data_IF_156138640009
#
_entry.id   IF_156138640009
#
_cell.length_a   1.000
_cell.length_b   1.000
_cell.length_c   1.000
_cell.angle_alpha   90.00
_cell.angle_beta   90.00
_cell.angle_gamma   90.00
#
_symmetry.space_group_name_H-M   'P 1'
#
loop_
_entity.id
_entity.type
_entity.pdbx_description
1 polymer ?
#
# COMPACT_ATOMS: atom_id res chain seq x y z
N UNK A 1 21.76 0.56 -20.26
CA UNK A 1 22.26 0.92 -18.71
C UNK A 1 23.56 1.86 -18.81
N UNK A 2 23.27 2.46 -17.84
CA UNK A 2 24.97 3.61 -17.67
C UNK A 2 25.86 3.53 -17.60
N UNK A 3 26.93 3.98 -18.50
CA UNK A 3 28.21 4.18 -18.22
C UNK A 3 28.86 4.74 -17.26
N UNK A 4 27.88 5.50 -17.19
CA UNK A 4 28.76 6.49 -15.84
C UNK A 4 29.22 5.69 -14.62
N UNK A 5 30.26 6.08 -13.89
CA UNK A 5 31.25 5.08 -13.17
C UNK A 5 30.37 5.46 -11.86
N UNK A 6 29.48 6.59 -11.45
CA UNK A 6 28.77 6.51 -10.04
C UNK A 6 27.06 5.19 -9.57
N UNK A 7 27.30 4.66 -8.63
CA UNK A 7 26.39 4.03 -8.22
C UNK A 7 25.04 4.66 -8.38
N UNK A 8 23.91 5.02 -8.94
CA UNK A 8 22.95 5.48 -9.20
C UNK A 8 21.89 5.07 -7.77
N UNK A 9 21.32 5.60 -6.72
CA UNK A 9 20.09 5.29 -6.41
C UNK A 9 19.04 5.73 -6.28
N UNK A 10 17.32 5.87 -6.14
CA UNK A 10 16.39 6.15 -6.29
C UNK A 10 15.64 5.67 -4.86
N UNK A 11 15.13 6.53 -4.47
CA UNK A 11 13.80 6.38 -3.60
C UNK A 11 12.90 7.56 -3.79
N UNK A 12 11.79 6.94 -3.88
CA UNK A 12 10.52 6.57 -4.44
C UNK A 12 8.99 6.82 -2.90
N UNK A 13 8.76 7.92 -2.52
CA UNK A 13 7.59 7.44 -1.07
C UNK A 13 7.62 8.79 -0.62
N UNK A 14 6.47 8.48 0.55
CA UNK A 14 6.49 9.46 1.81
C UNK A 14 8.31 9.58 2.55
N UNK A 15 8.66 11.22 2.62
CA UNK A 15 9.75 11.23 2.91
C UNK A 15 9.19 11.01 4.60
N UNK A 16 9.49 9.76 5.53
CA UNK A 16 8.70 9.84 6.77
C UNK A 16 9.62 8.52 7.27
N UNK A 17 9.93 8.48 8.72
CA UNK A 17 10.31 7.37 9.38
C UNK A 17 9.51 6.56 9.03
N UNK A 18 8.36 5.88 8.90
CA UNK A 18 7.61 4.75 8.96
C UNK A 18 8.02 4.46 7.61
N UNK A 19 8.58 4.94 6.07
CA UNK A 19 9.47 4.45 4.83
C UNK A 19 10.90 4.26 5.11
N UNK A 20 11.22 4.29 6.09
CA UNK A 20 13.04 4.15 6.53
C UNK A 20 13.57 5.05 5.94
N UNK A 21 12.84 6.58 5.70
CA UNK A 21 13.85 7.81 5.37
C UNK A 21 14.74 8.46 5.99
N UNK A 22 14.34 7.74 7.26
CA UNK A 22 15.51 8.41 8.45
C UNK A 22 16.80 7.36 7.81
N UNK A 23 16.38 6.45 7.70
CA UNK A 23 17.98 5.88 7.74
C UNK A 23 18.84 6.16 6.20
N UNK A 24 17.59 6.81 5.24
CA UNK A 24 18.72 7.93 4.35
C UNK A 24 19.28 9.24 4.57
N UNK A 25 18.43 9.86 5.51
CA UNK A 25 18.38 10.89 5.72
C UNK A 25 20.26 11.06 6.61
N UNK A 26 19.70 9.86 8.11
CA UNK A 26 20.94 9.94 8.96
C UNK A 26 21.94 9.20 8.38
N UNK A 27 21.89 8.30 7.53
CA UNK A 27 23.40 8.12 6.81
C UNK A 27 24.24 9.26 5.82
N UNK A 28 23.53 10.19 5.35
CA UNK A 28 23.68 11.18 4.77
C UNK A 28 24.27 12.44 5.68
N UNK A 29 23.83 12.27 6.55
CA UNK A 29 23.79 13.60 7.52
C UNK A 29 25.47 13.44 8.47
N UNK A 30 25.40 11.95 8.83
CA UNK A 30 26.49 11.39 9.54
C UNK A 30 27.82 10.91 8.26
N UNK A 31 28.11 11.20 7.23
CA UNK A 31 28.72 10.87 6.29
C UNK A 31 30.17 11.80 6.21
N UNK A 32 31.60 11.87 6.58
CA UNK A 32 32.29 12.17 6.94
C UNK A 32 33.07 12.71 5.49
N UNK A 33 32.44 12.56 4.64
CA UNK A 33 33.58 13.00 3.47
C UNK A 33 32.65 14.09 2.36
N UNK A 34 33.22 14.77 1.82
CA UNK A 34 32.48 16.04 0.89
C UNK A 34 31.78 15.88 0.11
N UNK A 35 31.98 14.63 -0.82
CA UNK A 35 31.32 14.13 -1.97
C UNK A 35 30.65 12.34 -1.54
N UNK A 36 29.58 12.24 -1.80
CA UNK A 36 28.97 11.18 -1.78
C UNK A 36 29.42 9.95 -2.64
N UNK A 37 29.58 8.33 -2.64
CA UNK A 37 30.12 7.42 -3.37
C UNK A 37 28.86 7.13 -4.40
N UNK A 38 28.00 7.64 -4.05
CA UNK A 38 26.82 7.53 -5.07
C UNK A 38 26.20 8.14 -5.68
N UNK A 39 24.83 8.54 -6.71
CA UNK A 39 24.00 9.26 -6.76
C UNK A 39 22.78 8.84 -6.42
N UNK A 40 21.76 9.94 -5.12
CA UNK A 40 20.81 10.07 -4.92
C UNK A 40 19.77 10.48 -5.79
N UNK A 41 19.13 9.65 -6.27
CA UNK A 41 17.92 10.92 -7.21
C UNK A 41 16.38 10.44 -5.73
N UNK A 42 15.58 11.88 -5.50
CA UNK A 42 14.70 11.30 -4.31
C UNK A 42 13.43 11.92 -4.70
N UNK A 43 12.25 11.23 -4.72
CA UNK A 43 11.27 11.57 -5.46
C UNK A 43 10.29 11.57 -4.03
N UNK A 44 9.60 12.40 -3.09
CA UNK A 44 8.64 12.66 -2.21
C UNK A 44 8.37 14.16 -1.89
N UNK A 45 7.70 13.67 -0.67
CA UNK A 45 6.99 15.13 0.30
C UNK A 45 6.89 14.27 1.76
N UNK A 46 7.33 14.82 2.69
CA UNK A 46 6.97 14.88 4.31
C UNK A 46 8.09 15.66 4.96
N UNK A 47 8.29 14.68 6.96
CA UNK A 47 8.82 15.36 7.69
C UNK A 47 10.09 15.76 7.15
N UNK A 48 10.39 14.75 6.52
CA UNK A 48 12.01 15.37 6.03
C UNK A 48 12.61 16.07 4.97
N UNK A 49 11.37 16.29 4.47
CA UNK A 49 11.36 17.54 3.24
C UNK A 49 12.88 18.56 3.72
N UNK A 50 12.51 19.21 4.44
CA UNK A 50 13.48 20.45 4.60
C UNK A 50 15.00 20.02 4.83
N UNK A 51 15.10 19.39 5.73
CA UNK A 51 16.34 18.77 6.18
C UNK A 51 17.45 17.86 4.59
N UNK A 52 16.47 17.44 3.61
CA UNK A 52 16.98 16.94 2.44
C UNK A 52 17.26 17.98 1.65
N UNK A 53 16.47 18.27 1.61
CA UNK A 53 16.90 19.99 0.85
C UNK A 53 18.22 20.86 1.18
N UNK A 54 18.37 20.90 2.33
CA UNK A 54 19.60 21.24 3.27
C UNK A 54 20.94 20.38 2.63
N UNK A 55 20.44 19.79 2.85
CA UNK A 55 21.62 18.24 2.59
C UNK A 55 22.04 18.58 0.87
N UNK A 56 21.30 18.73 0.15
CA UNK A 56 21.41 18.79 -1.33
C UNK A 56 22.33 19.56 -1.59
N UNK A 57 22.29 21.22 -0.95
CA UNK A 57 23.36 22.10 -1.33
C UNK A 57 24.32 21.93 -0.96
N UNK A 58 24.89 20.60 0.05
CA UNK A 58 26.00 20.47 0.58
C UNK A 58 26.60 19.53 0.00
N UNK A 59 25.91 18.54 -0.65
CA UNK A 59 26.12 17.18 -1.08
C UNK A 59 25.60 17.28 -3.13
N UNK A 60 26.28 17.08 -3.95
CA UNK A 60 25.94 17.80 -5.20
C UNK A 60 25.51 16.44 -5.71
N UNK A 61 25.49 15.05 -5.19
CA UNK A 61 25.11 14.03 -5.49
C UNK A 61 23.61 13.77 -5.26
N UNK A 62 22.96 14.45 -4.21
CA UNK A 62 21.75 14.47 -3.82
C UNK A 62 20.68 15.32 -4.65
N UNK A 63 19.78 14.86 -5.43
CA UNK A 63 18.85 15.32 -6.76
C UNK A 63 17.53 14.66 -5.95
N UNK A 64 17.07 15.94 -5.48
CA UNK A 64 15.83 16.20 -4.83
C UNK A 64 14.76 17.08 -5.38
N UNK A 65 13.36 16.03 -6.00
CA UNK A 65 12.53 16.65 -7.04
C UNK A 65 11.28 16.67 -6.39
N UNK A 66 10.96 16.73 -5.09
CA UNK A 66 9.81 16.87 -4.49
C UNK A 66 8.92 15.98 -4.90
N UNK A 67 7.43 16.03 -4.47
CA UNK A 67 6.18 15.11 -5.06
C UNK A 67 6.37 15.01 -6.99
N UNK A 68 6.47 14.06 -7.66
CA UNK A 68 6.60 13.85 -8.60
C UNK A 68 5.60 12.79 -9.07
N UNK A 69 4.52 12.25 -10.49
CA UNK A 69 4.05 11.49 -10.81
C UNK A 69 4.89 10.27 -11.75
N UNK A 70 4.57 9.50 -11.74
CA UNK A 70 5.74 8.55 -11.99
C UNK A 70 6.39 8.62 -13.41
N UNK A 71 5.47 8.99 -14.19
CA UNK A 71 5.69 9.49 -15.60
C UNK A 71 6.51 10.50 -16.09
N UNK A 72 7.38 11.24 -14.36
CA UNK A 72 8.35 11.99 -14.52
C UNK A 72 9.32 11.47 -14.00
N UNK A 73 9.06 10.04 -12.79
CA UNK A 73 10.21 9.55 -12.55
C UNK A 73 10.84 8.73 -13.16
N UNK A 74 9.89 8.93 -14.84
CA UNK A 74 10.94 7.52 -15.36
C UNK A 74 11.94 8.41 -16.40
N UNK A 75 11.64 9.66 -16.36
CA UNK A 75 12.89 10.10 -17.47
C UNK A 75 14.22 9.96 -16.44
N UNK A 76 14.23 9.70 -15.02
CA UNK A 76 15.85 9.94 -14.21
C UNK A 76 15.57 8.42 -14.41
N UNK A 77 15.11 7.47 -14.49
CA UNK A 77 15.07 5.86 -14.51
C UNK A 77 16.83 5.51 -15.52
N UNK A 78 17.19 5.84 -16.63
CA UNK A 78 18.41 5.37 -17.04
C UNK A 78 19.88 5.85 -16.29
N UNK A 79 19.45 6.37 -15.34
CA UNK A 79 20.07 6.98 -14.01
C UNK A 79 20.70 5.97 -12.68
N UNK A 80 19.81 5.13 -12.70
CA UNK A 80 19.17 4.24 -11.57
C UNK A 80 19.71 3.11 -11.78
N UNK A 81 20.55 2.13 -10.51
CA UNK A 81 20.96 0.95 -10.69
C UNK A 81 19.71 -0.04 -9.76
N UNK A 82 19.49 0.91 -8.57
CA UNK A 82 18.87 -0.08 -7.24
C UNK A 82 17.52 1.03 -6.66
N UNK A 83 16.76 0.66 -6.56
CA UNK A 83 15.65 1.79 -5.58
C UNK A 83 15.98 1.37 -4.20
N UNK A 84 16.12 2.09 -3.32
CA UNK A 84 16.06 1.69 -1.96
C UNK A 84 14.58 2.32 -1.59
N UNK A 85 13.86 0.76 -1.02
CA UNK A 85 12.54 0.96 -0.04
C UNK A 85 12.84 0.64 1.14
N UNK A 86 13.25 1.33 2.42
CA UNK A 86 13.84 1.02 3.75
C UNK A 86 12.82 0.34 4.27
N UNK A 87 11.29 0.39 3.82
CA UNK A 87 10.17 0.69 4.51
C UNK A 87 9.89 -0.08 5.93
N UNK A 88 9.85 0.67 7.33
CA UNK A 88 10.26 -0.21 8.44
C UNK A 88 8.34 -0.38 8.55
N UNK A 89 7.34 0.43 7.95
CA UNK A 89 6.13 -0.21 8.01
C UNK A 89 6.24 -1.61 7.34
N UNK A 90 5.36 -2.47 7.66
CA UNK A 90 4.88 -3.10 7.13
C UNK A 90 3.51 -3.02 5.76
N UNK A 91 4.65 -3.01 4.67
CA UNK A 91 3.30 -2.67 3.38
C UNK A 91 2.43 -3.64 3.29
N UNK A 92 1.54 -3.24 2.27
CA UNK A 92 0.54 -4.62 2.10
C UNK A 92 0.24 -4.72 0.83
N UNK A 93 1.28 -4.94 -0.27
CA UNK A 93 1.61 -5.02 -1.37
C UNK A 93 3.05 -4.53 -1.67
N UNK A 94 2.76 -3.07 -1.88
CA UNK A 94 4.14 -2.30 -2.83
C UNK A 94 3.74 -2.01 -3.57
N UNK A 95 2.76 -0.90 -4.33
CA UNK A 95 2.58 -0.93 -5.27
C UNK A 95 3.73 -0.08 -5.86
N UNK A 96 4.38 0.85 -5.48
CA UNK A 96 6.06 1.76 -6.01
C UNK A 96 7.15 0.48 -6.12
N UNK A 97 7.20 -0.43 -5.67
CA UNK A 97 8.19 -1.65 -5.81
C UNK A 97 8.06 -2.28 -7.26
N UNK A 98 6.75 -2.47 -7.62
CA UNK A 98 6.29 -3.39 -8.62
C UNK A 98 6.21 -2.50 -9.84
N UNK A 99 6.47 -1.21 -9.80
CA UNK A 99 5.81 -0.02 -10.86
C UNK A 99 7.74 0.54 -11.37
N UNK A 100 8.70 0.04 -10.32
CA UNK A 100 9.93 0.08 -10.37
C UNK A 100 10.96 -1.27 -11.29
N UNK A 101 10.32 -2.43 -10.82
CA UNK A 101 10.78 -3.42 -10.89
C UNK A 101 10.20 -4.17 -12.44
N UNK A 102 9.24 -3.16 -12.87
CA UNK A 102 9.04 -3.24 -14.63
C UNK A 102 9.74 -2.72 -15.14
N UNK A 103 10.44 -1.55 -14.70
CA UNK A 103 11.19 -1.03 -15.22
C UNK A 103 12.73 -1.29 -15.38
N UNK A 104 12.72 -2.76 -14.78
CA UNK A 104 14.13 -3.92 -14.90
C UNK A 104 14.86 -2.83 -13.70
N UNK A 105 14.53 -2.21 -12.78
CA UNK A 105 15.25 -1.36 -11.55
C UNK A 105 15.37 -2.60 -9.78
N UNK A 106 15.65 -3.29 -8.99
CA UNK A 106 15.72 -4.11 -8.64
C UNK A 106 15.80 -3.05 -7.40
N UNK A 107 15.09 -3.56 -5.77
CA UNK A 107 14.31 -3.20 -5.13
C UNK A 107 15.89 -3.75 -3.66
N UNK A 108 16.00 -3.06 -3.49
CA UNK A 108 16.79 -2.51 -1.98
C UNK A 108 16.14 -2.26 -0.83
N UNK A 109 15.66 -3.26 -0.03
CA UNK A 109 14.46 -2.78 1.15
C UNK A 109 14.49 -4.09 2.10
N UNK A 110 13.96 -3.91 3.43
CA UNK A 110 13.51 -4.96 4.04
C UNK A 110 12.58 -5.89 3.78
N UNK A 111 13.09 -7.32 3.76
CA UNK A 111 11.87 -8.25 3.16
C UNK A 111 11.62 -8.68 3.50
N UNK A 112 9.56 -7.66 3.59
CA UNK A 112 8.89 -8.31 4.69
C UNK A 112 7.45 -7.29 4.40
N UNK A 113 6.31 -7.86 4.62
CA UNK A 113 4.56 -8.04 4.22
C UNK A 113 4.47 -8.23 3.02
N UNK A 114 4.41 -7.00 2.13
CA UNK A 114 3.91 -7.51 0.96
C UNK A 114 4.85 -7.39 -0.23
N UNK A 115 6.54 -6.50 0.60
CA UNK A 115 7.39 -6.44 -0.36
C UNK A 115 8.05 -7.89 -0.28
N UNK A 116 7.89 -8.77 0.20
CA UNK A 116 8.63 -10.79 0.36
C UNK A 116 8.57 -10.91 -0.94
N UNK A 117 7.84 -10.67 -2.09
CA UNK A 117 8.32 -10.83 -3.37
C UNK A 117 9.04 -10.53 -4.04
N UNK A 118 9.29 -9.20 -3.77
CA UNK A 118 9.75 -7.95 -4.57
C UNK A 118 11.27 -7.72 -4.49
N UNK A 119 11.74 -8.25 -3.37
CA UNK A 119 12.95 -8.02 -2.74
C UNK A 119 13.66 -9.23 -2.81
N UNK A 120 14.84 -9.49 -3.52
CA UNK A 120 15.51 -10.42 -3.89
C UNK A 120 16.55 -11.23 -2.82
N UNK A 121 16.75 -12.00 -1.99
CA UNK A 121 17.73 -12.16 -0.74
C UNK A 121 19.09 -11.55 -0.59
N UNK A 122 19.82 -11.27 -1.73
CA UNK A 122 20.88 -10.83 -1.63
C UNK A 122 20.95 -9.15 -1.44
N UNK A 123 19.19 -8.33 -1.76
CA UNK A 123 19.33 -7.23 -1.47
C UNK A 123 18.44 -6.96 -0.15
N UNK A 124 18.22 -7.93 0.69
CA UNK A 124 17.74 -7.32 1.58
C UNK A 124 18.39 -7.20 2.76
N UNK A 125 17.94 -5.57 3.14
CA UNK A 125 18.58 -5.24 4.75
C UNK A 125 19.12 -5.77 5.57
N UNK A 126 17.85 -6.55 6.14
CA UNK A 126 18.02 -7.45 7.25
C UNK A 126 19.02 -8.85 7.21
N UNK A 127 19.54 -9.16 5.91
CA UNK A 127 20.99 -9.68 6.29
C UNK A 127 21.70 -9.27 5.91
N UNK A 128 22.26 -7.88 6.02
CA UNK A 128 23.70 -7.47 6.05
C UNK A 128 23.86 -7.33 7.52
N UNK A 129 25.16 -6.78 7.79
CA UNK A 129 25.81 -7.15 9.07
C UNK A 129 25.94 -6.11 10.12
N UNK A 130 25.05 -5.81 11.07
CA UNK A 130 25.21 -4.66 12.13
C UNK A 130 23.68 -4.85 13.21
N UNK A 131 24.48 -4.15 14.14
CA UNK A 131 23.24 -4.27 15.59
C UNK A 131 22.16 -3.47 15.41
N UNK A 132 22.21 -2.59 14.44
CA UNK A 132 21.48 -1.56 14.01
C UNK A 132 20.94 -1.23 12.61
N UNK A 133 19.46 -0.82 12.50
CA UNK A 133 18.94 -1.03 11.29
C UNK A 133 19.96 0.19 10.51
N UNK A 134 20.54 0.88 11.37
CA UNK A 134 21.46 1.87 10.18
C UNK A 134 22.57 1.00 10.25
N UNK A 135 23.42 0.75 10.82
CA UNK A 135 24.28 -0.16 10.40
C UNK A 135 24.41 -1.47 8.84
N UNK A 136 23.35 -1.84 9.18
CA UNK A 136 22.85 -2.56 8.25
C UNK A 136 22.54 -1.95 6.77
N UNK A 137 21.79 -0.76 6.67
CA UNK A 137 21.33 -0.25 5.86
C UNK A 137 22.63 0.08 4.93
N UNK A 138 23.91 0.93 5.94
CA UNK A 138 24.92 1.30 5.62
C UNK A 138 26.07 0.39 4.89
N UNK A 139 26.23 -1.24 5.37
CA UNK A 139 26.77 -2.25 5.04
C UNK A 139 25.75 -2.59 3.68
N UNK A 140 24.96 -2.51 3.88
CA UNK A 140 24.06 -2.75 2.65
C UNK A 140 24.51 -1.34 1.26
N UNK A 141 24.68 -0.34 1.33
CA UNK A 141 24.87 0.55 0.46
C UNK A 141 26.88 0.57 -0.01
N UNK A 142 27.16 -0.29 1.00
CA UNK A 142 28.99 -0.62 0.70
C UNK A 142 28.85 -1.53 0.09
N UNK A 143 27.80 -2.77 0.25
CA UNK A 143 28.00 -4.00 -0.53
C UNK A 143 27.59 -3.29 -2.41
N UNK A 144 26.58 -2.88 -2.38
CA UNK A 144 26.24 -1.92 -3.83
C UNK A 144 27.22 -1.12 -4.33
N UNK A 145 27.71 -0.54 -3.77
CA UNK A 145 29.00 0.15 -4.15
C UNK A 145 30.16 -1.02 -4.74
N UNK A 146 30.30 -1.74 -3.78
CA UNK A 146 31.55 -3.30 -4.71
C UNK A 146 30.73 -2.99 -5.70
N UNK A 147 29.62 -3.82 -5.47
CA UNK A 147 28.72 -4.34 -6.81
C UNK A 147 28.79 -3.06 -8.03
N UNK A 148 28.90 -2.16 -8.28
CA UNK A 148 28.88 -1.28 -9.44
C UNK A 148 30.61 -1.63 -9.49
N UNK A 149 31.42 -1.46 -9.35
CA UNK A 149 32.89 -1.49 -8.77
C UNK A 149 33.28 -3.03 -10.46
N UNK A 150 32.74 -3.82 -9.61
CA UNK A 150 33.47 -5.25 -9.78
C UNK A 150 32.72 -5.90 -10.91
N UNK A 151 30.81 -5.92 -10.77
CA UNK A 151 30.35 -6.32 -11.72
C UNK A 151 30.26 -5.23 -13.23
N UNK A 152 30.00 -6.47 -14.16
CA UNK A 152 30.41 -6.29 -16.04
C UNK A 152 28.86 -5.82 -16.14
N UNK A 153 28.34 -5.26 -17.27
CA UNK A 153 27.32 -5.40 -17.59
C UNK A 153 25.87 -6.23 -17.58
N UNK A 154 26.33 -6.90 -18.68
CA UNK A 154 25.59 -8.64 -18.07
C UNK A 154 25.43 -9.22 -17.08
N UNK A 155 25.71 -8.60 -16.11
CA UNK A 155 25.02 -9.06 -14.47
C UNK A 155 24.05 -7.82 -14.30
N UNK A 156 23.85 -6.72 -14.80
CA UNK A 156 22.86 -6.10 -14.49
C UNK A 156 21.62 -6.11 -15.73
N UNK A 157 21.94 -6.65 -16.47
CA UNK A 157 21.32 -7.06 -17.31
C UNK A 157 20.11 -8.36 -17.08
N UNK A 158 21.29 -9.33 -16.57
CA UNK A 158 20.87 -10.35 -16.37
C UNK A 158 19.94 -9.76 -14.59
N UNK A 159 20.41 -8.74 -13.88
CA UNK A 159 19.52 -8.21 -12.67
C UNK A 159 18.46 -7.81 -13.18
N UNK A 160 18.25 -6.46 -14.50
CA UNK A 160 16.78 -6.45 -14.78
C UNK A 160 16.41 -7.24 -15.25
N UNK A 161 16.26 -8.21 -16.06
CA UNK A 161 15.52 -9.08 -16.58
C UNK A 161 14.52 -10.20 -15.20
N UNK A 162 15.49 -10.38 -14.54
CA UNK A 162 14.95 -10.86 -13.06
C UNK A 162 13.85 -10.11 -12.27
N UNK A 163 14.31 -8.42 -12.31
CA UNK A 163 13.12 -7.23 -11.95
C UNK A 163 11.49 -7.54 -12.61
N UNK A 164 11.99 -7.44 -14.30
CA UNK A 164 10.70 -7.47 -15.00
C UNK A 164 10.48 -8.72 -14.93
N UNK A 165 10.71 -10.04 -14.52
CA UNK A 165 9.93 -11.08 -14.58
C UNK A 165 9.03 -11.38 -13.33
N UNK A 166 9.59 -10.77 -12.15
CA UNK A 166 8.93 -10.43 -11.04
C UNK A 166 7.72 -9.83 -11.37
N UNK A 167 7.90 -8.19 -11.84
CA UNK A 167 6.57 -7.72 -12.54
C UNK A 167 5.89 -8.00 -13.41
N UNK A 168 6.27 -9.34 -14.23
CA UNK A 168 5.54 -9.84 -15.54
C UNK A 168 4.17 -10.78 -14.61
N UNK A 169 4.44 -10.87 -13.31
CA UNK A 169 3.58 -11.73 -12.47
C UNK A 169 2.41 -11.06 -11.94
N UNK A 170 2.06 -9.84 -12.59
CA UNK A 170 1.29 -8.90 -11.46
C UNK A 170 0.33 -7.78 -13.20
N UNK A 171 0.27 -7.97 -13.79
CA UNK A 171 -0.14 -7.36 -14.94
C UNK A 171 -1.27 -7.51 -15.12
N UNK A 172 -2.16 -6.12 -15.94
CA UNK A 172 -3.47 -5.98 -15.90
C UNK A 172 -4.31 -7.57 -16.68
N UNK A 173 -3.44 -8.33 -17.33
CA UNK A 173 -4.27 -9.23 -18.07
C UNK A 173 -3.87 -10.23 -16.68
N UNK A 174 -3.05 -10.64 -16.20
CA UNK A 174 -3.13 -11.32 -15.26
C UNK A 174 -4.00 -11.20 -14.25
N UNK A 175 -4.23 -10.05 -13.72
CA UNK A 175 -5.16 -9.32 -13.00
C UNK A 175 -6.40 -9.87 -13.55
N UNK A 176 -6.74 -9.79 -14.66
CA UNK A 176 -8.38 -9.61 -14.78
C UNK A 176 -8.65 -11.54 -15.21
N UNK A 177 -7.46 -12.25 -15.75
CA UNK A 177 -7.76 -13.93 -15.33
C UNK A 177 -7.83 -14.31 -13.78
N UNK A 178 -7.42 -13.58 -13.18
CA UNK A 178 -7.33 -13.81 -11.52
C UNK A 178 -9.14 -13.13 -11.26
N UNK A 179 -9.60 -12.26 -11.20
CA UNK A 179 -10.70 -11.90 -11.72
C UNK A 179 -11.58 -12.59 -12.25
N UNK A 180 -11.56 -13.17 -13.14
CA UNK A 180 -12.29 -14.40 -13.90
C UNK A 180 -12.36 -15.77 -13.16
N UNK A 181 -11.33 -16.12 -12.79
CA UNK A 181 -11.05 -17.33 -11.29
C UNK A 181 -12.19 -17.46 -10.50
N UNK A 182 -12.03 -16.13 -10.17
CA UNK A 182 -12.84 -15.83 -8.48
C UNK A 182 -14.78 -15.80 -9.13
N UNK A 183 -15.00 -15.69 -10.14
CA UNK A 183 -16.52 -15.24 -10.92
C UNK A 183 -16.99 -16.56 -11.22
N UNK A 184 -17.77 -16.61 -11.10
CA UNK A 184 -19.01 -18.26 -11.74
C UNK A 184 -19.17 -17.70 -13.02
N UNK A 185 -19.26 -16.75 -13.78
CA UNK A 185 -19.97 -16.21 -15.28
C UNK A 185 -18.46 -15.95 -15.60
N UNK A 186 -18.72 -15.30 -17.04
CA UNK A 186 -16.95 -15.26 -17.88
C UNK A 186 -18.03 -14.06 -18.75
N UNK A 187 -19.28 -14.13 -18.09
CA UNK A 187 -19.80 -12.72 -19.44
C UNK A 187 -19.69 -11.43 -18.62
N UNK A 188 -20.22 -10.25 -19.40
CA UNK A 188 -19.90 -8.73 -18.69
C UNK A 188 -20.80 -9.20 -17.63
N UNK A 189 -20.56 -8.65 -16.60
CA UNK A 189 -21.25 -7.89 -15.24
C UNK A 189 -21.38 -6.39 -14.99
N UNK A 190 -22.46 -6.24 -14.29
CA UNK A 190 -22.32 -4.99 -13.82
C UNK A 190 -21.92 -4.96 -12.51
N UNK A 191 -21.14 -4.30 -12.19
CA UNK A 191 -20.14 -4.17 -11.34
C UNK A 191 -20.44 -2.86 -10.17
N UNK A 192 -20.78 -2.79 -9.28
CA UNK A 192 -20.75 -1.27 -8.07
C UNK A 192 -19.36 -2.00 -7.44
N UNK A 193 -18.61 -0.64 -7.22
CA UNK A 193 -17.19 -0.46 -6.65
C UNK A 193 -17.69 0.51 -5.27
N UNK A 194 -17.60 0.27 -4.32
CA UNK A 194 -18.06 0.70 -3.10
C UNK A 194 -16.58 1.15 -2.41
N UNK A 195 -16.79 2.57 -2.14
CA UNK A 195 -15.16 3.35 -1.31
C UNK A 195 -15.98 4.00 -0.44
N UNK A 196 -15.56 4.51 0.69
CA UNK A 196 -15.50 5.81 1.32
C UNK A 196 -15.29 7.13 0.70
N UNK A 197 -14.26 7.08 0.30
CA UNK A 197 -14.69 8.21 -1.05
C UNK A 197 -13.98 7.94 -2.66
N UNK A 198 -14.70 8.23 -3.33
CA UNK A 198 -14.26 8.07 -5.30
C UNK A 198 -13.36 8.77 -5.55
N UNK A 199 -13.34 10.19 -5.21
CA UNK A 199 -12.06 10.97 -5.84
C UNK A 199 -10.75 10.74 -5.68
N UNK A 200 -9.53 10.56 -6.73
CA UNK A 200 -8.29 10.64 -6.52
C UNK A 200 -7.72 11.16 -5.39
N UNK A 201 -7.26 10.58 -4.71
CA UNK A 201 -7.00 11.50 -2.75
C UNK A 201 -6.10 10.47 -2.28
N UNK A 202 -5.94 9.54 -2.79
CA UNK A 202 -4.72 8.18 -2.01
C UNK A 202 -4.70 6.72 -2.88
N UNK A 203 -4.01 6.39 -2.72
CA UNK A 203 -3.54 5.19 -3.15
C UNK A 203 -4.99 4.11 -3.28
N UNK A 204 -5.51 3.98 -2.30
CA UNK A 204 -7.07 2.99 -2.55
C UNK A 204 -8.03 3.87 -3.71
N UNK A 205 -8.04 5.10 -3.14
CA UNK A 205 -9.00 5.85 -4.48
C UNK A 205 -8.22 5.59 -6.09
N UNK A 206 -6.88 5.67 -6.08
CA UNK A 206 -6.55 5.82 -7.25
C UNK A 206 -6.76 4.15 -8.04
N UNK A 207 -6.10 3.75 -7.35
CA UNK A 207 -6.63 1.69 -7.37
C UNK A 207 -8.23 1.36 -7.81
N UNK A 208 -8.96 2.43 -7.13
CA UNK A 208 -10.50 2.16 -7.29
C UNK A 208 -10.56 2.73 -9.17
N UNK A 209 -9.90 3.54 -9.25
CA UNK A 209 -10.21 3.86 -10.65
C UNK A 209 -9.55 3.15 -12.14
N UNK A 210 -8.28 2.96 -11.42
CA UNK A 210 -7.36 1.68 -12.56
C UNK A 210 -8.23 0.56 -12.47
N UNK A 211 -9.07 -0.13 -11.43
CA UNK A 211 -9.53 -0.75 -11.30
C UNK A 211 -11.14 -0.76 -12.30
N UNK A 212 -11.88 0.17 -11.93
CA UNK A 212 -13.17 0.56 -12.93
C UNK A 212 -12.24 0.44 -14.38
N UNK A 213 -10.95 1.11 -14.73
CA UNK A 213 -11.09 1.27 -15.98
C UNK A 213 -10.59 0.05 -16.40
N UNK A 214 -9.79 -1.27 -15.94
CA UNK A 214 -9.21 -2.39 -16.24
C UNK A 214 -10.62 -3.20 -16.66
N UNK A 215 -11.43 -3.13 -15.83
CA UNK A 215 -12.93 -3.68 -15.87
C UNK A 215 -13.64 -3.28 -17.04
N UNK A 216 -13.30 -2.30 -17.16
CA UNK A 216 -14.39 -1.43 -18.43
C UNK A 216 -14.01 -1.70 -19.59
N UNK A 217 -12.18 -2.30 -19.63
CA UNK A 217 -11.95 -2.36 -20.75
C UNK A 217 -12.32 -3.81 -21.27
N UNK A 218 -12.63 -4.79 -20.62
CA UNK A 218 -13.07 -6.21 -20.76
C UNK A 218 -14.53 -6.23 -21.00
N UNK A 219 -15.45 -5.17 -20.62
CA UNK A 219 -16.90 -5.04 -21.41
C UNK A 219 -17.50 -4.78 -20.11
N UNK A 220 -17.08 -4.77 -18.82
CA UNK A 220 -17.96 -4.70 -18.10
C UNK A 220 -18.14 -3.44 -17.66
N UNK A 221 -20.23 -3.25 -17.32
CA UNK A 221 -20.20 -1.96 -16.84
C UNK A 221 -19.83 -1.45 -15.30
N UNK A 222 -19.26 -1.04 -15.06
CA UNK A 222 -18.62 -0.47 -14.02
C UNK A 222 -19.06 1.10 -13.34
N UNK A 223 -19.80 1.54 -12.37
CA UNK A 223 -20.19 1.48 -11.22
C UNK A 223 -19.57 2.31 -10.09
N UNK A 224 -19.30 3.72 -9.20
CA UNK A 224 -18.90 3.86 -8.54
C UNK A 224 -19.51 4.08 -7.53
N UNK A 225 -19.80 4.31 -6.23
CA UNK A 225 -20.07 4.25 -4.87
C UNK A 225 -19.49 5.03 -3.72
N UNK A 226 -19.75 6.19 -3.09
CA UNK A 226 -19.17 6.58 -2.15
C UNK A 226 -18.97 8.20 -2.06
N UNK A 227 -18.34 8.94 -1.47
CA UNK A 227 -18.23 10.44 -0.72
C UNK A 227 -17.17 11.00 -1.62
N UNK A 228 -17.28 12.18 -1.34
CA UNK A 228 -16.25 13.11 -2.17
C UNK A 228 -15.59 13.81 -1.47
N UNK A 229 -14.33 13.74 -0.81
CA UNK A 229 -13.49 14.27 -0.04
C UNK A 229 -13.15 15.50 -0.36
N UNK A 230 -12.78 16.47 -0.05
CA UNK A 230 -11.95 17.92 -0.72
C UNK A 230 -10.59 17.79 -0.17
N UNK A 231 -9.74 18.88 -1.01
CA UNK A 231 -8.20 18.77 -0.74
C UNK A 231 -7.98 19.36 0.95
N UNK A 232 -6.73 19.42 1.63
CA UNK A 232 -6.26 20.12 2.47
C UNK A 232 -6.83 20.00 3.50
N UNK A 233 -6.91 20.93 4.37
CA UNK A 233 -7.40 21.05 6.63
C UNK A 233 -8.68 20.35 6.69
N UNK A 234 -9.53 21.17 5.35
CA UNK A 234 -11.36 20.51 5.47
C UNK A 234 -11.44 19.16 5.06
N UNK A 235 -10.11 18.36 4.14
CA UNK A 235 -10.06 17.15 3.68
C UNK A 235 -9.66 15.98 5.05
N UNK A 236 -8.88 16.58 6.19
CA UNK A 236 -7.79 16.31 6.93
C UNK A 236 -9.29 16.11 7.99
N UNK A 237 -10.07 17.17 8.41
CA UNK A 237 -11.15 16.84 9.40
C UNK A 237 -12.28 16.15 9.10
N UNK A 238 -12.70 15.83 7.43
CA UNK A 238 -13.97 15.22 7.19
C UNK A 238 -13.17 13.85 7.01
N UNK A 239 -12.23 13.53 7.14
CA UNK A 239 -11.72 12.17 7.42
C UNK A 239 -11.41 11.85 8.98
N UNK A 240 -11.57 12.47 9.68
CA UNK A 240 -10.92 12.31 11.13
C UNK A 240 -13.16 12.29 11.67
N UNK A 241 -13.40 13.73 11.32
CA UNK A 241 -15.16 13.08 11.63
C UNK A 241 -15.82 12.08 10.77
N UNK A 242 -15.45 11.59 9.80
CA UNK A 242 -16.11 10.31 9.42
C UNK A 242 -16.06 8.89 10.09
N UNK A 243 -14.89 8.77 10.90
CA UNK A 243 -15.01 7.23 12.09
C UNK A 243 -16.01 7.26 12.37
N UNK A 244 -16.64 8.60 13.33
CA UNK A 244 -17.28 8.77 14.19
C UNK A 244 -19.18 8.42 12.98
N UNK A 245 -19.17 9.01 12.35
CA UNK A 245 -20.19 9.46 11.22
C UNK A 245 -20.79 7.75 10.91
N UNK A 246 -19.52 7.02 10.43
CA UNK A 246 -19.34 5.34 10.21
C UNK A 246 -20.02 4.31 11.20
N UNK A 247 -20.42 5.25 12.43
CA UNK A 247 -21.46 4.48 13.33
C UNK A 247 -22.96 4.46 13.14
N UNK A 248 -23.29 5.72 12.72
CA UNK A 248 -24.63 5.95 12.75
C UNK A 248 -25.27 6.87 11.09
N UNK A 249 -24.20 6.27 9.70
CA UNK A 249 -24.36 6.94 8.67
C UNK A 249 -25.68 6.70 7.80
N UNK A 250 -27.17 6.62 8.36
CA UNK A 250 -28.25 6.37 8.11
C UNK A 250 -28.80 6.94 6.52
N UNK A 251 -28.06 8.24 6.02
CA UNK A 251 -28.31 8.70 4.96
C UNK A 251 -27.27 8.18 3.76
N UNK A 252 -26.25 7.76 4.18
CA UNK A 252 -25.44 6.99 3.21
C UNK A 252 -26.09 5.86 2.52
N UNK A 253 -26.44 4.95 3.91
CA UNK A 253 -27.75 3.68 3.74
C UNK A 253 -28.63 3.85 2.66
N UNK A 254 -29.35 5.16 3.03
CA UNK A 254 -30.63 4.82 2.24
C UNK A 254 -30.46 5.37 0.50
N UNK A 255 -29.39 6.17 0.30
CA UNK A 255 -28.73 6.62 -0.74
C UNK A 255 -27.64 5.12 -1.74
N UNK A 256 -27.65 4.41 -0.57
CA UNK A 256 -26.81 3.20 -1.48
C UNK A 256 -28.04 2.43 -1.65
N UNK A 257 -28.90 2.07 -1.05
CA UNK A 257 -30.07 1.04 -1.27
C UNK A 257 -30.72 1.66 -2.55
N UNK A 258 -31.23 2.85 -2.41
CA UNK A 258 -32.06 3.97 -4.03
C UNK A 258 -30.76 3.05 -4.85
N UNK A 259 -29.72 3.52 -4.49
CA UNK A 259 -28.63 3.77 -6.07
C UNK A 259 -28.25 1.72 -6.21
N UNK A 260 -28.33 0.87 -5.48
CA UNK A 260 -28.53 -0.59 -5.90
C UNK A 260 -29.39 -0.91 -6.64
N UNK A 261 -31.02 -0.34 -5.95
CA UNK A 261 -32.35 -0.69 -6.71
C UNK A 261 -32.16 -0.04 -8.34
N UNK A 262 -31.61 0.95 -8.35
CA UNK A 262 -31.48 1.60 -9.42
C UNK A 262 -30.83 1.00 -10.74
N UNK A 263 -29.40 0.60 -9.99
CA UNK A 263 -28.33 -0.21 -10.88
C UNK A 263 -28.45 -1.81 -10.70
N UNK A 264 -29.25 -1.69 -10.14
CA UNK A 264 -28.92 -3.64 -9.88
C UNK A 264 -28.08 -4.52 -10.52
N UNK A 265 -26.56 -4.16 -9.94
CA UNK A 265 -25.66 -4.95 -10.12
C UNK A 265 -25.09 -6.23 -9.70
N UNK A 266 -24.68 -6.63 -10.84
CA UNK A 266 -24.25 -8.58 -10.63
C UNK A 266 -22.93 -8.74 -9.12
N UNK A 267 -22.34 -7.42 -9.06
CA UNK A 267 -21.38 -7.50 -8.28
C UNK A 267 -20.98 -6.52 -7.60
N UNK A 268 -21.04 -6.42 -6.19
CA UNK A 268 -20.76 -5.43 -4.98
C UNK A 268 -19.39 -5.63 -5.01
N UNK A 269 -18.38 -4.54 -4.63
CA UNK A 269 -16.72 -4.83 -3.84
C UNK A 269 -16.90 -4.01 -3.35
N UNK A 270 -16.50 -3.52 -1.84
CA UNK A 270 -15.86 -3.00 -1.30
C UNK A 270 -14.54 -3.00 -0.81
N UNK A 271 -13.95 -1.37 -0.53
CA UNK A 271 -12.56 -1.39 -0.70
C UNK A 271 -12.71 -0.47 -0.06
N UNK A 272 -12.98 0.25 1.04
CA UNK A 272 -12.99 1.25 2.27
C UNK A 272 -13.73 1.57 2.79
N UNK A 273 -14.04 1.28 3.93
CA UNK A 273 -15.73 1.23 4.73
C UNK A 273 -15.48 1.98 6.04
N UNK A 274 -14.38 2.07 6.86
CA UNK A 274 -13.86 2.34 7.95
C UNK A 274 -14.32 4.04 8.66
N UNK A 275 -13.96 4.70 7.65
CA UNK A 275 -13.86 6.10 7.32
C UNK A 275 -14.92 6.84 7.31
N UNK A 276 -16.34 6.05 6.41
CA UNK A 276 -17.63 7.08 6.51
C UNK A 276 -18.81 6.09 6.31
N UNK A 277 -18.60 5.35 5.34
CA UNK A 277 -19.61 4.35 5.24
C UNK A 277 -20.07 3.11 5.92
N UNK A 278 -19.46 2.48 6.90
CA UNK A 278 -19.19 2.12 8.31
C UNK A 278 -19.95 0.48 7.73
N UNK A 279 -20.94 0.12 8.65
CA UNK A 279 -21.75 -1.18 8.71
C UNK A 279 -22.94 -1.48 8.06
N UNK A 280 -23.49 -0.17 7.56
CA UNK A 280 -25.10 -0.06 7.22
C UNK A 280 -25.04 -0.43 5.75
N UNK A 281 -24.61 -0.03 5.07
CA UNK A 281 -24.31 0.06 3.46
C UNK A 281 -24.38 -1.91 3.27
N UNK A 282 -22.95 -2.89 4.17
CA UNK A 282 -23.61 -4.43 3.81
C UNK A 282 -24.41 -4.63 4.43
N UNK A 283 -25.16 -4.15 5.89
CA UNK A 283 -26.39 -4.63 5.89
C UNK A 283 -27.42 -4.63 4.72
N UNK A 284 -27.79 -3.43 4.13
CA UNK A 284 -28.62 -3.03 3.22
C UNK A 284 -28.39 -3.99 1.98
N UNK A 285 -27.36 -4.13 1.40
CA UNK A 285 -26.62 -5.05 -0.06
C UNK A 285 -27.75 -6.26 0.26
N UNK A 286 -27.44 -7.19 1.82
CA UNK A 286 -28.19 -8.51 2.01
C UNK A 286 -29.36 -8.24 1.49
N UNK A 287 -30.11 -7.30 1.23
CA UNK A 287 -31.41 -7.24 0.31
C UNK A 287 -31.45 -7.68 -1.02
N UNK A 288 -30.06 -7.48 -2.04
CA UNK A 288 -29.96 -7.13 -3.05
C UNK A 288 -29.36 -8.88 -3.89
N UNK A 289 -29.39 -9.28 -4.63
CA UNK A 289 -29.07 -11.09 -5.14
C UNK A 289 -27.55 -10.88 -5.71
N UNK A 290 -26.84 -9.43 -5.65
CA UNK A 290 -25.89 -9.28 -6.11
C UNK A 290 -24.64 -9.90 -5.40
N UNK A 291 -23.52 -10.41 -5.98
CA UNK A 291 -22.55 -11.07 -5.13
C UNK A 291 -21.80 -9.98 -4.23
N UNK A 292 -21.00 -10.09 -3.54
CA UNK A 292 -20.40 -9.03 -2.77
C UNK A 292 -18.98 -9.86 -2.21
N UNK A 293 -18.03 -8.97 -2.81
CA UNK A 293 -16.58 -8.91 -1.87
C UNK A 293 -16.01 -7.77 -1.10
N UNK A 294 -15.65 -8.04 -0.40
CA UNK A 294 -14.53 -7.08 0.45
C UNK A 294 -12.83 -7.44 0.40
N UNK A 295 -12.30 -6.08 -0.33
CA UNK A 295 -11.01 -6.15 -0.55
C UNK A 295 -10.24 -5.44 0.82
N UNK A 296 -9.34 -5.88 1.67
CA UNK A 296 -8.75 -5.24 2.87
C UNK A 296 -7.52 -4.74 2.50
N UNK A 297 -7.32 -3.40 2.33
CA UNK A 297 -5.98 -2.61 1.27
C UNK A 297 -4.98 -2.09 2.28
N UNK A 298 -5.57 -1.98 3.85
CA UNK A 298 -5.07 -1.44 4.90
C UNK A 298 -5.36 -2.35 6.09
N UNK A 299 -3.67 -2.30 7.19
CA UNK A 299 -4.46 -2.61 8.55
C UNK A 299 -5.60 -1.90 9.03
N UNK A 300 -6.55 -0.80 8.91
CA UNK A 300 -7.03 0.02 9.50
C UNK A 300 -8.10 -1.06 10.39
N UNK A 301 -8.29 -2.21 9.41
CA UNK A 301 -9.58 -3.47 9.94
C UNK A 301 -8.79 -4.04 11.11
N UNK A 302 -7.53 -4.08 11.00
CA UNK A 302 -6.53 -4.87 12.29
C UNK A 302 -5.74 -4.29 13.43
N UNK A 303 -5.90 -3.00 13.06
CA UNK A 303 -4.88 -2.14 14.15
C UNK A 303 -5.55 -0.68 14.34
N UNK A 304 -5.41 -0.10 15.44
CA UNK A 304 -5.58 1.20 15.46
C UNK A 304 -4.91 2.26 14.65
N UNK A 305 -3.36 1.97 15.09
CA UNK A 305 -2.38 2.60 14.38
C UNK A 305 -1.69 1.96 12.95
N UNK A 306 -2.19 1.51 12.12
CA UNK A 306 -1.15 0.90 11.03
C UNK A 306 0.00 1.41 10.95
N UNK A 307 0.18 2.46 10.66
CA UNK A 307 1.45 3.03 10.22
C UNK A 307 2.65 2.62 10.75
N UNK A 308 2.19 2.31 12.80
CA UNK A 308 3.57 2.24 13.11
C UNK A 308 3.44 0.25 13.32
N UNK A 309 2.86 -0.32 12.33
CA UNK A 309 3.16 -1.88 12.12
C UNK A 309 4.25 -1.89 11.57
N UNK A 310 5.06 -3.10 12.19
CA UNK A 310 6.92 -3.23 11.78
C UNK A 310 6.66 -4.10 11.67
N UNK A 311 5.47 -5.78 12.49
CA UNK A 311 5.88 -6.88 12.08
C UNK A 311 4.20 -7.28 12.55
N UNK A 312 3.77 -8.40 11.46
CA UNK A 312 2.30 -8.93 11.58
C UNK A 312 2.16 -9.60 13.42
N UNK A 313 3.20 -10.11 14.24
CA UNK A 313 3.00 -10.42 15.60
C UNK A 313 2.24 -9.40 16.56
N UNK A 314 2.97 -7.59 16.13
CA UNK A 314 2.10 -6.96 17.19
C UNK A 314 0.67 -6.92 16.45
N UNK A 315 -0.07 -7.69 15.42
CA UNK A 315 -1.66 -7.67 15.55
C UNK A 315 -1.79 -8.77 16.54
N UNK A 316 -2.71 -8.49 17.70
CA UNK A 316 -2.96 -9.19 18.40
C UNK A 316 -4.32 -9.42 17.79
N UNK A 317 -4.22 -10.96 17.47
CA UNK A 317 -5.89 -11.46 17.24
C UNK A 317 -6.60 -12.66 18.34
N UNK A 318 -7.88 -12.86 18.45
CA UNK A 318 -8.72 -12.16 17.71
C UNK A 318 -9.25 -10.81 17.97
N UNK A 319 -10.18 -10.34 16.95
CA UNK A 319 -10.17 -8.34 17.11
C UNK A 319 -11.31 -8.52 18.55
N UNK A 320 -10.58 -8.09 19.88
CA UNK A 320 -11.84 -8.06 20.66
C UNK A 320 -11.44 -6.34 21.10
N UNK A 321 -12.07 -6.13 22.50
CA UNK A 321 -11.87 -4.96 23.05
C UNK A 321 -10.42 -4.75 23.47
N UNK A 322 -10.09 -5.88 24.26
CA UNK A 322 -9.38 -6.05 24.93
C UNK A 322 -7.92 -6.24 24.11
N UNK A 323 -7.78 -7.00 22.94
CA UNK A 323 -6.76 -7.05 22.19
C UNK A 323 -6.56 -5.32 21.59
N UNK A 324 -7.28 -5.24 20.96
CA UNK A 324 -7.15 -3.89 20.08
C UNK A 324 -6.85 -2.51 21.17
N UNK A 325 -7.38 -2.11 22.15
CA UNK A 325 -6.65 -1.39 23.04
C UNK A 325 -5.56 -1.80 23.77
N UNK A 326 -5.11 -3.35 24.09
CA UNK A 326 -3.49 -3.09 24.19
C UNK A 326 -2.29 -3.06 23.13
N UNK A 327 -3.26 -2.54 21.91
CA UNK A 327 -2.24 -2.27 20.55
C UNK A 327 -2.14 -0.48 20.90
N UNK A 328 -2.65 -0.23 21.60
CA UNK A 328 -3.29 1.37 21.59
C UNK A 328 -1.83 2.00 22.49
N UNK A 329 -0.79 1.51 23.12
CA UNK A 329 0.62 1.74 23.18
C UNK A 329 0.65 3.11 23.50
N UNK A 330 -0.11 3.56 24.51
CA UNK A 330 -0.52 5.00 25.36
C UNK A 330 -1.28 4.86 26.83
N UNK A 331 -0.64 5.74 27.29
CA UNK A 331 -1.12 6.01 28.83
C UNK A 331 -2.16 6.97 28.60
N UNK A 332 -2.43 8.25 27.57
CA UNK A 332 -3.06 9.19 27.36
C UNK A 332 -4.72 8.94 27.22
N UNK A 333 -5.72 8.99 28.24
CA UNK A 333 -7.31 8.66 28.32
C UNK A 333 -7.94 8.98 26.86
N UNK A 334 -7.43 10.34 26.56
CA UNK A 334 -8.53 11.02 25.23
C UNK A 334 -8.04 9.77 23.78
N UNK A 335 -6.56 9.37 24.18
CA UNK A 335 -6.69 8.83 22.62
C UNK A 335 -6.93 7.33 22.66
N UNK A 336 -7.24 6.47 24.05
CA UNK A 336 -7.55 5.81 24.34
C UNK A 336 -9.09 5.67 24.05
N UNK A 337 -9.86 6.58 24.50
CA UNK A 337 -11.43 6.93 24.02
C UNK A 337 -11.75 7.02 22.36
N UNK A 338 -10.62 7.65 21.81
CA UNK A 338 -10.72 7.84 20.48
C UNK A 338 -10.29 6.39 19.89
N UNK A 339 -9.54 5.26 20.70
CA UNK A 339 -9.35 3.96 19.88
C UNK A 339 -10.47 3.34 20.46
N UNK A 340 -11.23 3.15 21.39
CA UNK A 340 -12.17 2.51 21.63
C UNK A 340 -13.58 3.22 20.88
N UNK A 341 -13.52 4.16 20.07
CA UNK A 341 -14.39 4.85 19.52
C UNK A 341 -14.19 3.91 18.06
N UNK A 342 -13.08 4.09 17.53
CA UNK A 342 -12.64 3.10 15.92
C UNK A 342 -13.14 1.85 16.14
N UNK A 343 -12.87 1.13 17.41
CA UNK A 343 -12.81 -0.24 17.53
C UNK A 343 -14.69 -0.60 17.68
N UNK A 344 -15.00 0.35 18.30
CA UNK A 344 -17.05 0.61 18.14
C UNK A 344 -16.94 0.00 16.43
N UNK A 345 -16.56 1.28 15.65
CA UNK A 345 -17.11 1.14 14.66
C UNK A 345 -16.58 0.18 13.25
N UNK A 346 -15.26 -0.66 13.94
CA UNK A 346 -14.74 -1.67 13.12
C UNK A 346 -15.54 -2.65 13.44
N UNK A 347 -15.83 -3.17 15.00
CA UNK A 347 -16.55 -4.29 15.49
C UNK A 347 -17.80 -4.34 14.93
N UNK A 348 -19.10 -3.18 14.64
CA UNK A 348 -19.84 -2.96 14.07
C UNK A 348 -19.99 -4.07 12.53
N UNK A 349 -18.69 -2.85 12.10
CA UNK A 349 -18.77 -3.61 10.46
C UNK A 349 -18.01 -4.84 10.56
N UNK A 350 -17.29 -5.34 11.26
CA UNK A 350 -16.98 -6.66 10.99
C UNK A 350 -17.98 -7.48 11.38
N UNK A 351 -18.63 -7.36 12.30
CA UNK A 351 -19.88 -8.67 12.40
C UNK A 351 -20.88 -8.63 11.48
N UNK A 352 -20.76 -7.56 10.65
CA UNK A 352 -21.83 -7.09 9.46
C UNK A 352 -21.05 -7.94 8.03
N UNK A 353 -19.87 -7.45 8.11
CA UNK A 353 -18.88 -8.43 6.71
C UNK A 353 -19.18 -9.59 6.79
N UNK A 354 -18.89 -10.28 7.74
CA UNK A 354 -18.81 -11.83 8.24
C UNK A 354 -20.01 -12.72 7.35
N UNK A 355 -21.33 -11.37 7.43
CA UNK A 355 -22.62 -12.56 7.72
C UNK A 355 -23.22 -11.71 5.98
N UNK A 356 -22.35 -11.10 5.05
CA UNK A 356 -22.90 -10.44 4.05
C UNK A 356 -22.09 -10.74 2.63
N UNK A 357 -20.40 -10.85 3.42
CA UNK A 357 -19.67 -10.82 2.18
C UNK A 357 -19.79 -12.63 1.89
N UNK A 358 -19.47 -12.66 0.57
CA UNK A 358 -19.40 -13.90 0.33
C UNK A 358 -17.77 -14.15 -0.03
N UNK A 359 -16.76 -13.45 -0.38
CA UNK A 359 -15.48 -13.70 -0.69
C UNK A 359 -14.85 -12.00 -0.12
N UNK A 360 -13.70 -12.34 0.71
CA UNK A 360 -12.79 -11.58 1.23
C UNK A 360 -11.54 -11.88 0.71
N UNK A 361 -10.70 -10.30 -0.01
CA UNK A 361 -9.79 -10.79 -0.55
C UNK A 361 -9.02 -9.45 0.33
N UNK A 362 -7.79 -9.80 -0.15
CA UNK A 362 -6.52 -9.37 0.25
C UNK A 362 -5.19 -8.79 -0.38
N UNK A 363 -4.50 -8.07 -0.43
CA UNK A 363 -3.66 -7.25 -1.51
C UNK A 363 -2.52 -8.35 -1.60
N UNK A 364 -1.87 -9.20 -0.63
CA UNK A 364 -1.14 -9.78 -1.02
C UNK A 364 -1.27 -11.25 0.77
N UNK A 365 -0.90 -12.79 -0.29
CA UNK A 365 -1.07 -13.56 0.48
C UNK A 365 -0.73 -13.81 2.20
N UNK A 366 0.03 -13.34 2.63
CA UNK A 366 0.73 -13.03 3.98
C UNK A 366 -0.51 -12.39 5.09
N UNK A 367 -1.46 -11.51 4.46
CA UNK A 367 -2.50 -11.15 4.82
C UNK A 367 -3.35 -12.05 5.28
N UNK A 368 -3.84 -13.38 4.31
CA UNK A 368 -5.11 -14.34 4.76
C UNK A 368 -4.69 -14.38 6.35
N UNK A 369 -3.98 -15.04 6.73
CA UNK A 369 -3.90 -15.57 8.28
C UNK A 369 -4.54 -14.43 8.97
N UNK A 370 -4.19 -13.15 8.66
CA UNK A 370 -4.18 -12.14 9.39
C UNK A 370 -5.95 -11.93 9.29
N UNK A 371 -6.60 -11.96 8.39
CA UNK A 371 -8.16 -11.76 8.44
C UNK A 371 -8.58 -12.89 9.10
N UNK A 372 -8.36 -14.55 9.04
CA UNK A 372 -8.64 -15.17 9.26
C UNK A 372 -8.82 -15.36 10.60
N UNK A 373 -7.45 -14.97 11.36
CA UNK A 373 -7.24 -15.02 13.11
C UNK A 373 -8.17 -13.59 13.65
N UNK A 374 -8.30 -12.30 12.96
CA UNK A 374 -8.44 -11.41 13.38
C UNK A 374 -9.83 -11.23 13.59
N UNK A 375 -10.47 -11.49 12.25
CA UNK A 375 -12.20 -11.46 11.56
C UNK A 375 -12.45 -12.73 12.10
N UNK A 376 -11.95 -13.86 12.39
CA UNK A 376 -12.49 -15.13 12.48
C UNK A 376 -13.67 -15.98 11.51
N UNK A 377 -12.89 -15.59 10.63
CA UNK A 377 -13.42 -15.88 9.09
C UNK A 377 -12.59 -17.12 8.28
N UNK A 378 -13.96 -18.37 7.82
CA UNK A 378 -13.06 -19.42 7.16
C UNK A 378 -12.43 -19.09 6.05
N UNK A 379 -11.10 -19.68 6.18
CA UNK A 379 -10.08 -19.98 4.95
C UNK A 379 -10.43 -20.11 3.67
N UNK A 380 -11.39 -20.82 3.26
CA UNK A 380 -12.31 -21.11 2.31
C UNK A 380 -12.87 -19.81 1.39
N UNK A 381 -13.44 -18.69 2.60
CA UNK A 381 -13.86 -17.22 2.12
C UNK A 381 -12.73 -15.92 1.98
N UNK A 382 -11.08 -16.53 1.68
CA UNK A 382 -10.20 -15.76 2.37
C UNK A 382 -9.37 -16.41 0.73
N UNK A 383 -9.23 -15.02 -0.08
CA UNK A 383 -8.14 -15.16 -0.84
C UNK A 383 -7.12 -14.12 -1.01
N UNK A 384 -6.11 -14.49 -1.63
CA UNK A 384 -5.62 -13.25 -2.15
C UNK A 384 -5.61 -12.50 -3.60
N UNK A 385 -5.81 -11.41 -3.91
CA UNK A 385 -6.13 -10.71 -4.99
C UNK A 385 -5.56 -9.63 -5.23
N UNK A 386 -3.81 -9.64 -6.00
CA UNK A 386 -2.58 -9.28 -5.51
C UNK A 386 -3.12 -7.56 -6.35
N UNK A 387 -2.21 -7.28 -5.79
CA UNK A 387 -2.54 -5.83 -6.96
C UNK A 387 -1.96 -5.83 -7.77
N UNK A 388 -2.16 -5.01 -8.76
CA UNK A 388 -1.62 -5.25 -10.59
C UNK A 388 -0.69 -3.60 -10.97
N UNK A 389 0.14 -3.77 -11.88
CA UNK A 389 0.86 -2.80 -12.48
C UNK A 389 -0.13 -1.56 -12.82
N UNK A 390 -0.17 -0.62 -12.76
CA UNK A 390 -0.69 0.66 -13.10
C UNK A 390 0.01 1.65 -13.97
N UNK A 391 -0.58 2.18 -14.60
CA UNK A 391 -0.33 3.02 -15.80
C UNK A 391 -0.41 4.44 -15.50
#
# INVERSE_FOLDING_TARGET
MNTTKTLGLLFLGRLEKEKGFDLIYDFISQYPGKELPFDRYIFGSGSYESGILELSYHFKQIHFFGWKPLSEVERYLENIDYCLMPSRFLETFGLSAINILQQGIPIVGFKKGGLIPFIQDEYAIEQSEGSTDLAKFSNMLIKLQQEKKKKKSDFYEQLAQQSKDIANRYTVEKRYERFLSLTVTKKPQKIVLVSDFINKIGGIETYLHDTKHLLQQYGHQVKLFGGYCPKGLRGKLKKLLGIALSLVNLFAAIRFYLFLKREKPDLIRYHSMIRRNGWLLPRIARKFPATKRMMYHDFGYFTPYPHALTDTKQIKTPLTLKNYLAMTQTSNPLKKLFTFGKYLSLFLLVRRLKKTIDLHLVPSEFMEPIVQKSLKISPNKITAFNHFLQK
#
